data_IF_328221917977
#
_entry.id   IF_328221917977
#
_cell.length_a   1.000
_cell.length_b   1.000
_cell.length_c   1.000
_cell.angle_alpha   90.00
_cell.angle_beta   90.00
_cell.angle_gamma   90.00
#
_symmetry.space_group_name_H-M   'P 1'
#
loop_
_entity.id
_entity.type
_entity.pdbx_description
1 polymer ?
#
# COMPACT_ATOMS: atom_id res chain seq x y z
N UNK A 1 -6.79 -0.99 11.58
CA UNK A 1 -5.80 0.16 11.04
C UNK A 1 -5.45 -0.57 9.62
N UNK A 2 -5.46 0.55 8.80
CA UNK A 2 -4.49 0.35 7.22
C UNK A 2 -3.58 0.54 6.91
N UNK A 3 -2.62 0.04 6.91
CA UNK A 3 -1.44 0.74 6.24
C UNK A 3 -1.12 0.69 4.72
N UNK A 4 -0.87 1.78 3.94
CA UNK A 4 -0.08 2.24 2.42
C UNK A 4 1.25 1.64 2.15
N UNK A 5 1.88 1.02 1.58
CA UNK A 5 2.90 0.73 0.94
C UNK A 5 3.26 2.01 -0.40
N UNK A 6 3.90 2.16 0.09
CA UNK A 6 4.64 3.12 -1.47
C UNK A 6 5.84 2.48 -1.88
N UNK A 7 6.16 1.90 -3.46
CA UNK A 7 7.42 1.37 -3.62
C UNK A 7 8.01 2.42 -4.95
N UNK A 8 8.95 3.35 -4.55
CA UNK A 8 9.26 3.50 -6.30
C UNK A 8 10.32 2.47 -6.73
N UNK A 9 10.27 2.55 -7.86
CA UNK A 9 10.42 1.48 -8.48
C UNK A 9 12.29 2.20 -8.75
N UNK A 10 12.29 3.30 -9.07
CA UNK A 10 13.72 3.73 -9.46
C UNK A 10 13.92 4.58 -8.97
N UNK A 11 15.21 5.06 -8.14
CA UNK A 11 15.94 4.07 -7.05
C UNK A 11 14.47 3.02 -6.85
N UNK A 12 14.87 2.04 -6.16
CA UNK A 12 14.30 1.03 -5.56
C UNK A 12 14.02 2.06 -4.17
N UNK A 13 12.62 2.42 -3.63
CA UNK A 13 12.50 2.94 -2.02
C UNK A 13 10.95 2.70 -1.64
N UNK A 14 11.11 2.18 -0.66
CA UNK A 14 9.95 1.51 0.25
C UNK A 14 9.63 2.69 1.37
N UNK A 15 8.10 3.33 1.57
CA UNK A 15 7.98 4.19 2.55
C UNK A 15 6.43 3.58 2.97
N UNK A 16 6.11 3.53 3.97
CA UNK A 16 4.67 3.09 4.60
C UNK A 16 3.94 4.24 5.24
N UNK A 17 2.25 4.31 4.91
CA UNK A 17 2.31 5.70 5.29
C UNK A 17 0.31 4.73 6.23
N UNK A 18 -0.02 5.32 7.44
CA UNK A 18 -1.01 5.22 7.96
C UNK A 18 -2.46 5.71 7.19
N UNK A 19 -2.31 6.27 6.15
CA UNK A 19 -3.35 7.22 5.45
C UNK A 19 -2.55 7.18 3.74
N UNK A 20 -3.38 7.33 3.11
CA UNK A 20 -3.45 7.80 1.73
C UNK A 20 -3.10 9.56 1.90
N UNK A 21 -4.01 10.35 2.72
CA UNK A 21 -3.41 11.38 3.46
C UNK A 21 -1.73 12.38 3.69
N UNK A 22 -1.59 11.49 4.44
CA UNK A 22 -0.19 11.16 4.42
C UNK A 22 0.64 10.59 3.61
N UNK A 23 0.58 10.09 2.65
CA UNK A 23 1.45 9.83 1.45
C UNK A 23 1.16 10.35 0.61
N UNK A 24 0.44 11.41 0.27
CA UNK A 24 0.18 12.63 -0.67
C UNK A 24 0.87 13.81 -0.30
N UNK A 25 0.62 14.13 1.72
CA UNK A 25 2.04 15.27 2.23
C UNK A 25 2.99 14.92 1.99
N UNK A 26 3.46 13.73 2.03
CA UNK A 26 4.70 13.32 1.68
C UNK A 26 5.72 13.64 0.37
N UNK A 27 4.47 13.18 -0.17
CA UNK A 27 5.02 13.19 -1.69
C UNK A 27 3.94 13.71 -2.72
N UNK A 28 4.29 14.66 -3.71
CA UNK A 28 3.97 15.39 -4.66
C UNK A 28 3.17 14.18 -5.29
N UNK A 29 2.09 14.79 -6.27
CA UNK A 29 1.25 14.21 -7.62
C UNK A 29 2.36 13.82 -8.49
N UNK A 30 3.10 14.77 -9.00
CA UNK A 30 4.04 14.61 -10.13
C UNK A 30 5.42 13.48 -9.58
N UNK A 31 5.75 13.40 -8.32
CA UNK A 31 6.56 12.38 -8.03
C UNK A 31 5.41 10.98 -8.39
N UNK A 32 4.36 10.83 -7.78
CA UNK A 32 3.49 10.06 -7.63
C UNK A 32 3.17 8.94 -9.02
N UNK A 33 3.05 10.40 -9.87
CA UNK A 33 2.06 10.23 -11.53
C UNK A 33 0.45 10.03 -11.37
N UNK A 34 0.08 10.05 -10.25
CA UNK A 34 -1.45 9.96 -10.16
C UNK A 34 -1.71 10.71 -9.11
N UNK A 35 -2.68 11.17 -9.15
CA UNK A 35 -3.92 12.00 -8.17
C UNK A 35 -4.59 11.18 -7.25
N UNK A 36 -4.57 12.19 -6.27
CA UNK A 36 -5.38 11.46 -4.71
C UNK A 36 -6.55 10.93 -5.00
N UNK A 37 -7.78 12.08 -5.85
CA UNK A 37 -8.86 11.58 -6.11
C UNK A 37 -9.03 10.35 -6.83
N UNK A 38 -8.14 9.79 -7.74
CA UNK A 38 -7.52 8.41 -8.36
C UNK A 38 -7.87 7.48 -7.57
N UNK A 39 -6.87 7.80 -6.88
CA UNK A 39 -6.40 6.78 -5.23
C UNK A 39 -7.22 6.55 -4.83
N UNK A 40 -8.03 7.82 -4.01
CA UNK A 40 -9.52 7.33 -3.16
C UNK A 40 -10.42 6.69 -3.83
N UNK A 41 -10.24 6.37 -5.51
CA UNK A 41 -11.78 5.29 -5.88
C UNK A 41 -10.85 4.47 -6.07
N UNK A 42 -10.09 4.09 -5.98
CA UNK A 42 -8.58 2.57 -6.43
C UNK A 42 -9.63 1.72 -5.56
N UNK A 43 -10.08 0.35 -6.51
CA UNK A 43 -9.83 -0.43 -5.29
C UNK A 43 -8.72 -1.34 -5.09
N UNK A 44 -8.10 -0.81 -3.80
CA UNK A 44 -7.10 -1.79 -3.43
C UNK A 44 -7.33 -2.59 -2.51
N UNK A 45 -8.58 -3.55 -2.02
CA UNK A 45 -9.11 -4.64 -1.79
C UNK A 45 -8.78 -5.71 -2.63
N UNK A 46 -9.09 -5.59 -4.00
CA UNK A 46 -8.67 -6.71 -4.94
C UNK A 46 -7.61 -6.75 -5.54
N UNK A 47 -6.85 -5.90 -5.42
CA UNK A 47 -5.42 -5.13 -6.02
C UNK A 47 -4.20 -4.25 -6.03
N UNK A 48 -3.22 -3.80 -6.65
CA UNK A 48 -2.03 -3.36 -6.02
C UNK A 48 -2.45 -1.51 -7.35
N UNK A 49 -2.33 -0.84 -7.41
CA UNK A 49 -1.81 -0.17 -7.96
C UNK A 49 -0.39 0.37 -9.05
N UNK A 50 -0.10 0.51 -10.04
CA UNK A 50 0.71 0.15 -10.36
C UNK A 50 0.83 1.32 -11.51
N UNK A 51 2.45 2.35 -11.48
CA UNK A 51 2.61 3.16 -12.95
C UNK A 51 4.43 3.02 -13.08
N UNK A 52 4.35 3.36 -13.93
CA UNK A 52 5.69 3.36 -14.14
C UNK A 52 6.94 3.87 -13.15
N UNK A 53 6.07 4.82 -12.25
CA UNK A 53 7.21 5.55 -10.82
C UNK A 53 7.04 4.48 -9.80
N UNK A 54 5.85 4.38 -9.61
CA UNK A 54 5.57 3.99 -8.30
C UNK A 54 4.73 2.60 -7.83
N UNK A 55 4.54 2.08 -7.46
CA UNK A 55 3.44 0.66 -6.49
C UNK A 55 3.14 1.40 -5.60
N UNK A 56 1.57 0.94 -5.46
CA UNK A 56 0.84 1.50 -4.27
C UNK A 56 0.23 0.40 -3.78
N UNK A 57 0.13 0.20 -2.69
CA UNK A 57 -0.64 -1.27 -1.99
C UNK A 57 -1.27 -0.82 -0.43
N UNK A 58 -2.41 -1.46 -0.23
CA UNK A 58 -3.20 -1.42 0.67
C UNK A 58 -3.10 -2.52 1.37
N UNK A 59 -2.36 -2.51 2.77
CA UNK A 59 -2.74 -4.03 3.59
C UNK A 59 -3.22 -3.57 4.53
N UNK A 60 -3.65 -4.29 5.23
CA UNK A 60 -4.39 -4.43 7.17
C UNK A 60 -3.21 -5.51 7.52
N UNK A 61 -2.25 -4.12 8.79
CA UNK A 61 -1.72 -5.24 9.40
C UNK A 61 -2.04 -6.39 10.19
N UNK A 62 -1.25 -7.79 10.23
CA UNK A 62 -1.08 -9.00 10.56
C UNK A 62 -1.12 -8.87 12.16
N UNK A 63 -1.56 -9.32 12.88
CA UNK A 63 -1.48 -9.40 14.21
C UNK A 63 -0.48 -10.78 14.36
N UNK A 64 0.12 -11.17 15.43
CA UNK A 64 0.82 -12.39 15.86
C UNK A 64 -0.32 -13.32 16.23
N UNK A 65 -1.82 -13.00 16.55
CA UNK A 65 -2.45 -14.26 16.21
C UNK A 65 -2.65 -14.54 15.29
N UNK A 66 -3.37 -13.81 14.19
CA UNK A 66 -3.53 -13.75 12.70
C UNK A 66 -2.52 -15.30 11.94
N UNK A 67 -1.44 -14.35 12.40
CA UNK A 67 -0.33 -15.43 11.53
C UNK A 67 -0.50 -16.82 11.99
N UNK A 68 -0.92 -17.57 13.33
CA UNK A 68 -0.51 -17.98 14.01
C UNK A 68 -1.39 -19.05 13.67
N UNK A 69 -2.83 -18.71 13.46
CA UNK A 69 -4.01 -19.30 12.94
C UNK A 69 -3.90 -19.63 11.90
N UNK A 70 -3.75 -18.91 10.64
CA UNK A 70 -3.58 -19.23 9.32
C UNK A 70 -2.59 -20.46 8.88
N UNK A 71 -1.25 -20.32 9.98
CA UNK A 71 -0.25 -21.39 9.92
C UNK A 71 -0.91 -22.50 10.51
N UNK A 72 -1.83 -22.32 11.65
CA UNK A 72 -2.73 -23.78 11.80
C UNK A 72 -3.78 -24.63 10.69
N UNK A 73 -4.55 -23.68 9.77
CA UNK A 73 -5.29 -23.58 8.99
C UNK A 73 -4.61 -24.41 7.31
N UNK A 74 -3.22 -23.77 7.31
CA UNK A 74 -2.39 -24.15 6.31
C UNK A 74 -1.86 -25.95 6.38
N UNK A 75 -1.97 -26.03 7.68
CA UNK A 75 -1.51 -27.46 8.10
C UNK A 75 -2.47 -28.68 8.14
N UNK A 76 -3.65 -28.41 8.16
CA UNK A 76 -5.30 -29.15 8.08
C UNK A 76 -5.35 -29.09 6.55
#
# INVERSE_FOLDING_TARGET
>A
MKIYTLIYQKPLRVKTYSSLVALFEDNSQEQLGVSKAKLDRFDFDSTYYVSTRVIITRSVPLSSGDVRRKKSEERL
#
